data_IF_852600231132
#
_entry.id   IF_852600231132
#
_cell.length_a   1.000
_cell.length_b   1.000
_cell.length_c   1.000
_cell.angle_alpha   90.00
_cell.angle_beta   90.00
_cell.angle_gamma   90.00
#
_symmetry.space_group_name_H-M   'P 1'
#
loop_
_entity.id
_entity.type
_entity.pdbx_description
1 polymer ?
#
# COMPACT_ATOMS: atom_id res chain seq x y z
N UNK A 1 -10.44 -44.47 30.07
CA UNK A 1 -10.82 -43.81 28.44
C UNK A 1 -11.40 -42.72 28.52
N UNK A 2 -12.67 -42.53 29.53
CA UNK A 2 -13.16 -41.52 29.21
C UNK A 2 -12.59 -39.73 29.37
N UNK A 3 -11.14 -40.00 29.86
CA UNK A 3 -10.24 -38.59 30.01
C UNK A 3 -9.65 -38.41 28.63
N UNK A 4 -9.08 -39.74 27.93
CA UNK A 4 -8.55 -39.45 26.95
C UNK A 4 -8.89 -38.80 26.11
N UNK A 5 -10.69 -39.39 25.66
CA UNK A 5 -11.80 -39.26 24.66
C UNK A 5 -11.64 -37.14 24.84
N UNK A 6 -11.73 -37.03 25.72
CA UNK A 6 -12.11 -35.20 26.33
C UNK A 6 -10.62 -34.20 26.02
N UNK A 7 -9.42 -35.37 26.13
CA UNK A 7 -8.40 -34.55 25.43
C UNK A 7 -8.19 -34.47 24.27
N UNK A 8 -8.35 -35.40 23.55
CA UNK A 8 -8.65 -35.23 22.03
C UNK A 8 -9.82 -34.04 20.95
N UNK A 9 -10.66 -34.19 22.06
CA UNK A 9 -11.84 -33.10 21.89
C UNK A 9 -11.42 -31.95 22.10
N UNK A 10 -10.47 -31.54 22.55
CA UNK A 10 -10.18 -30.32 23.24
C UNK A 10 -8.80 -29.73 22.06
N UNK A 11 -8.13 -30.76 21.81
CA UNK A 11 -7.00 -30.67 20.97
C UNK A 11 -7.80 -30.63 19.40
N UNK A 12 -8.69 -30.92 18.81
CA UNK A 12 -9.38 -31.41 17.67
C UNK A 12 -10.07 -29.32 17.96
N UNK A 13 -10.77 -29.30 18.74
CA UNK A 13 -11.37 -28.05 18.48
C UNK A 13 -10.29 -27.06 18.60
N UNK A 14 -9.47 -26.83 18.72
CA UNK A 14 -8.36 -25.46 18.71
C UNK A 14 -7.20 -25.99 17.49
N UNK A 15 -7.21 -26.95 16.84
CA UNK A 15 -6.61 -27.43 15.44
C UNK A 15 -8.06 -27.10 14.34
N UNK A 16 -9.44 -27.08 14.33
CA UNK A 16 -10.38 -26.54 13.77
C UNK A 16 -10.35 -24.74 13.84
N UNK A 17 -9.99 -24.51 14.79
CA UNK A 17 -10.22 -22.70 15.21
C UNK A 17 -9.41 -22.23 14.24
N UNK A 18 -7.98 -22.62 14.59
CA UNK A 18 -6.60 -21.87 13.57
C UNK A 18 -7.41 -22.39 11.51
N UNK A 19 -7.58 -23.43 11.64
CA UNK A 19 -7.89 -23.78 10.18
C UNK A 19 -8.78 -22.67 9.49
N UNK A 20 -9.91 -22.53 10.25
CA UNK A 20 -11.39 -21.38 9.86
C UNK A 20 -10.79 -20.03 9.93
N UNK A 21 -9.43 -19.68 11.19
CA UNK A 21 -9.08 -18.51 10.93
C UNK A 21 -7.97 -18.25 9.72
N UNK A 22 -7.42 -18.84 8.71
CA UNK A 22 -6.32 -18.92 7.96
C UNK A 22 -7.52 -19.09 6.44
N UNK A 23 -8.08 -19.55 6.59
CA UNK A 23 -9.29 -19.41 5.42
C UNK A 23 -10.51 -18.22 5.16
N UNK A 24 -10.75 -17.66 6.82
CA UNK A 24 -11.33 -16.54 6.49
C UNK A 24 -10.34 -15.71 6.39
N UNK A 25 -9.09 -15.62 6.66
CA UNK A 25 -7.84 -14.80 5.54
C UNK A 25 -7.81 -14.66 4.62
N UNK A 26 -7.59 -16.29 4.03
CA UNK A 26 -7.68 -16.12 2.66
C UNK A 26 -8.77 -15.55 1.75
N UNK A 27 -10.26 -15.81 2.33
CA UNK A 27 -10.82 -15.32 1.28
C UNK A 27 -11.42 -13.86 1.16
N UNK A 28 -10.74 -13.47 2.50
CA UNK A 28 -10.79 -11.63 2.32
C UNK A 28 -9.72 -11.00 1.82
N UNK A 29 -8.56 -11.61 1.43
CA UNK A 29 -7.44 -11.46 0.55
C UNK A 29 -8.04 -11.21 -0.67
N UNK A 30 -8.30 -12.76 -1.36
CA UNK A 30 -8.85 -13.19 -2.59
C UNK A 30 -9.65 -12.12 -2.78
N UNK A 31 -10.79 -11.54 -2.41
CA UNK A 31 -12.01 -10.76 -2.37
C UNK A 31 -11.24 -9.49 -2.46
N UNK A 32 -10.99 -8.68 -1.80
CA UNK A 32 -10.44 -7.16 -1.84
C UNK A 32 -9.10 -7.40 -3.06
N UNK A 33 -8.54 -8.18 -3.30
CA UNK A 33 -7.25 -8.30 -4.22
C UNK A 33 -8.33 -8.61 -6.23
N UNK A 34 -9.28 -9.08 -6.23
CA UNK A 34 -10.29 -9.56 -7.49
C UNK A 34 -10.05 -8.17 -7.86
N UNK A 35 -10.42 -8.47 -9.43
CA UNK A 35 -10.97 -7.17 -10.19
C UNK A 35 -12.08 -6.64 -9.91
N UNK A 36 -12.87 -7.31 -9.46
CA UNK A 36 -13.79 -6.43 -8.82
C UNK A 36 -13.86 -5.31 -8.36
N UNK A 37 -12.72 -5.13 -7.22
CA UNK A 37 -12.59 -4.08 -6.52
C UNK A 37 -11.51 -3.20 -7.14
N UNK A 38 -11.11 -3.06 -8.59
CA UNK A 38 -10.56 -2.40 -9.19
C UNK A 38 -8.88 -1.77 -8.68
N UNK A 39 -8.49 -2.84 -7.34
CA UNK A 39 -7.18 -2.26 -6.98
C UNK A 39 -7.59 -1.55 -6.07
N UNK A 40 -8.48 -1.41 -5.76
CA UNK A 40 -9.27 -0.63 -4.39
C UNK A 40 -8.50 0.76 -3.69
N UNK A 41 -8.69 1.38 -6.19
CA UNK A 41 -8.58 2.77 -5.58
C UNK A 41 -9.64 3.13 -6.00
N UNK A 42 -9.05 4.63 -7.13
CA UNK A 42 -10.75 5.74 -6.97
C UNK A 42 -10.96 5.59 -8.43
N UNK A 43 -10.84 4.81 -8.98
CA UNK A 43 -11.63 4.87 -10.28
C UNK A 43 -12.43 3.52 -10.08
N UNK A 44 -13.71 3.92 -11.14
CA UNK A 44 -14.83 2.91 -10.98
C UNK A 44 -15.06 3.36 -9.67
N UNK A 45 -15.00 3.77 -8.78
CA UNK A 45 -15.09 3.94 -6.97
C UNK A 45 -14.72 2.27 -6.18
N UNK A 46 -13.19 1.47 -6.72
CA UNK A 46 -12.79 0.82 -5.91
C UNK A 46 -12.99 0.84 -4.85
N UNK A 47 -12.07 1.95 -3.84
CA UNK A 47 -12.09 2.37 -2.46
C UNK A 47 -13.64 2.50 -1.81
N UNK A 48 -14.62 2.76 -2.27
CA UNK A 48 -16.30 2.85 -1.98
C UNK A 48 -16.29 1.15 -1.89
N UNK A 49 -16.29 0.54 -2.88
CA UNK A 49 -16.57 -0.76 -2.75
C UNK A 49 -16.27 -1.70 -1.50
N UNK A 50 -14.57 -1.25 -1.72
CA UNK A 50 -13.86 -2.05 -0.37
C UNK A 50 -14.03 -1.34 0.94
N UNK A 51 -14.67 -0.16 0.87
CA UNK A 51 -15.27 0.46 2.10
C UNK A 51 -16.35 -0.36 3.17
N UNK A 52 -17.61 -0.69 1.40
CA UNK A 52 -18.84 -1.47 1.91
C UNK A 52 -18.51 -3.14 2.02
N UNK A 53 -17.27 -3.64 1.75
CA UNK A 53 -17.27 -4.55 1.86
C UNK A 53 -17.09 -4.50 3.39
N UNK A 54 -15.62 -3.69 3.80
CA UNK A 54 -15.20 -4.18 5.19
C UNK A 54 -16.58 -3.71 6.58
N UNK A 55 -17.27 -2.20 5.95
CA UNK A 55 -18.34 -2.33 6.76
C UNK A 55 -19.44 -3.63 6.64
N UNK A 56 -19.62 -4.25 6.20
CA UNK A 56 -20.50 -5.15 5.93
C UNK A 56 -19.84 -6.64 6.95
N UNK A 57 -18.37 -6.72 7.14
CA UNK A 57 -17.84 -7.53 7.58
C UNK A 57 -17.77 -7.26 9.34
N UNK A 58 -17.06 -5.96 9.63
CA UNK A 58 -17.64 -5.77 10.61
C UNK A 58 -18.91 -5.47 11.09
N UNK A 59 -20.55 -5.05 10.77
CA UNK A 59 -21.21 -5.60 11.09
C UNK A 59 -21.65 -7.39 11.47
N UNK A 60 -21.45 -7.99 10.37
CA UNK A 60 -21.45 -9.18 10.60
C UNK A 60 -20.72 -10.35 11.84
N UNK A 61 -19.26 -9.58 12.04
CA UNK A 61 -18.85 -9.80 12.94
C UNK A 61 -19.22 -9.31 14.74
N UNK A 62 -20.41 -8.18 14.35
CA UNK A 62 -21.24 -7.33 15.40
C UNK A 62 -20.45 -6.25 16.29
N UNK A 63 -19.34 -5.50 15.45
CA UNK A 63 -18.59 -4.72 16.21
C UNK A 63 -19.76 -3.80 16.43
N UNK A 64 -19.58 -2.18 16.80
CA UNK A 64 -20.67 -1.25 16.95
C UNK A 64 -20.06 -0.24 15.89
N UNK A 65 -20.87 0.57 15.03
CA UNK A 65 -20.25 1.91 14.69
C UNK A 65 -19.46 3.09 15.10
N UNK A 66 -17.87 3.19 14.76
CA UNK A 66 -17.13 4.02 15.23
C UNK A 66 -17.56 5.46 14.86
N UNK A 67 -18.55 5.92 14.31
CA UNK A 67 -19.63 6.91 14.46
C UNK A 67 -21.24 6.53 14.93
N UNK A 68 -21.36 6.76 16.01
CA UNK A 68 -23.16 5.99 16.20
C UNK A 68 -23.89 5.93 15.63
N UNK A 69 -23.81 6.00 14.12
CA UNK A 69 -24.74 5.89 13.20
C UNK A 69 -24.24 5.45 12.23
N UNK A 70 -23.12 4.93 11.86
CA UNK A 70 -22.31 5.07 10.47
C UNK A 70 -21.05 4.00 10.96
N UNK A 71 -20.38 3.20 9.88
CA UNK A 71 -18.67 2.49 10.02
C UNK A 71 -18.07 4.16 9.31
N UNK A 72 -18.36 4.78 8.60
CA UNK A 72 -17.81 5.75 7.81
C UNK A 72 -17.64 7.02 8.77
N UNK A 73 -16.11 7.02 8.30
CA UNK A 73 -15.40 8.67 8.25
C UNK A 73 -15.33 9.14 7.26
N UNK A 74 -15.85 9.87 6.50
CA UNK A 74 -15.95 10.54 4.91
C UNK A 74 -15.14 11.89 5.02
N UNK A 75 -13.98 11.92 4.20
CA UNK A 75 -13.58 12.78 4.02
C UNK A 75 -13.01 12.74 2.15
N UNK A 76 -12.86 14.08 2.11
CA UNK A 76 -12.04 14.69 0.54
C UNK A 76 -10.28 14.58 0.85
N UNK A 77 -9.72 14.11 -0.85
CA UNK A 77 -9.07 13.97 -1.25
C UNK A 77 -8.66 14.39 -2.18
N UNK A 78 -7.50 15.11 -2.68
CA UNK A 78 -7.10 15.00 -4.23
C UNK A 78 -6.71 14.07 -4.63
N UNK A 79 -6.86 13.24 -5.90
CA UNK A 79 -6.17 12.72 -6.47
C UNK A 79 -6.30 12.65 -7.86
N UNK A 80 -4.95 12.10 -8.51
CA UNK A 80 -4.97 12.01 -10.35
C UNK A 80 -5.63 10.51 -10.50
N UNK A 81 -6.21 10.60 -11.81
CA UNK A 81 -6.93 8.89 -12.36
C UNK A 81 -6.95 8.97 -13.29
N UNK A 82 -6.58 8.05 -14.21
CA UNK A 82 -6.52 7.43 -15.40
C UNK A 82 -7.91 6.48 -15.62
N UNK A 83 -9.11 6.96 -16.09
CA UNK A 83 -10.27 6.26 -16.12
C UNK A 83 -10.76 5.52 -17.42
N UNK A 84 -9.97 5.54 -18.47
CA UNK A 84 -10.45 5.36 -19.76
C UNK A 84 -9.01 4.99 -20.42
N UNK A 85 -9.29 4.50 -21.55
CA UNK A 85 -8.13 3.37 -22.05
C UNK A 85 -6.12 4.53 -22.12
N UNK A 86 -5.64 3.39 -21.33
CA UNK A 86 -4.17 4.03 -21.68
C UNK A 86 -3.72 3.08 -22.61
N UNK A 87 -3.09 3.76 -23.77
CA UNK A 87 -2.56 2.63 -24.57
C UNK A 87 -1.12 3.50 -25.29
N UNK A 88 0.20 2.77 -25.67
CA UNK A 88 1.65 2.96 -25.97
C UNK A 88 1.90 2.25 -27.42
N UNK A 89 2.24 2.89 -27.96
CA UNK A 89 3.02 2.38 -29.35
C UNK A 89 3.94 3.02 -29.50
N UNK A 90 5.17 2.25 -30.19
CA UNK A 90 6.83 2.35 -30.25
C UNK A 90 6.85 1.68 -31.40
N UNK A 91 6.91 3.22 -32.70
CA UNK A 91 6.91 2.17 -34.17
C UNK A 91 6.16 1.35 -34.33
N UNK A 92 5.10 1.61 -34.14
CA UNK A 92 3.74 0.75 -34.10
C UNK A 92 3.45 -0.08 -33.51
N UNK A 93 4.43 -0.59 -32.91
CA UNK A 93 4.41 -2.35 -31.69
C UNK A 93 3.46 -1.85 -30.55
N UNK A 94 2.73 -2.02 -30.22
CA UNK A 94 1.74 -1.99 -29.47
C UNK A 94 2.53 -2.45 -27.85
N UNK A 95 2.14 -1.42 -26.46
CA UNK A 95 2.88 -2.07 -25.34
C UNK A 95 1.56 -2.45 -24.08
N UNK A 96 1.99 -3.26 -23.36
CA UNK A 96 0.89 -3.73 -22.39
C UNK A 96 1.49 -2.59 -21.11
N UNK A 97 0.02 -1.97 -20.48
CA UNK A 97 0.54 -1.43 -19.34
C UNK A 97 0.85 -2.04 -18.31
N UNK A 98 1.62 -1.93 -17.27
CA UNK A 98 2.05 -2.15 -16.26
C UNK A 98 2.83 -3.65 -16.40
N UNK A 99 3.44 -4.08 -17.67
CA UNK A 99 4.29 -4.72 -18.36
C UNK A 99 5.32 -4.42 -18.80
N UNK A 100 5.46 -3.64 -19.84
CA UNK A 100 6.14 -3.26 -20.71
C UNK A 100 6.41 -1.93 -20.47
N UNK A 101 5.28 -1.15 -19.45
CA UNK A 101 5.52 -0.12 -19.30
C UNK A 101 4.79 0.72 -18.52
N UNK A 102 5.03 1.64 -17.43
CA UNK A 102 4.20 2.20 -16.73
C UNK A 102 3.91 4.04 -16.83
N UNK A 103 3.07 4.20 -16.53
CA UNK A 103 2.36 6.02 -17.09
C UNK A 103 2.57 6.33 -15.50
N UNK A 104 3.48 6.81 -14.81
CA UNK A 104 3.54 7.88 -13.71
C UNK A 104 1.67 8.46 -13.38
N UNK A 105 1.56 8.06 -12.06
CA UNK A 105 0.08 8.17 -11.86
C UNK A 105 -0.64 10.05 -12.00
N UNK A 106 0.62 11.06 -11.94
CA UNK A 106 0.71 12.00 -11.97
C UNK A 106 0.69 12.93 -13.52
N UNK A 107 0.41 11.49 -14.43
CA UNK A 107 0.43 12.35 -15.14
C UNK A 107 -0.98 13.00 -16.43
N UNK A 108 -0.80 14.51 -16.64
CA UNK A 108 -1.96 14.94 -17.67
C UNK A 108 -2.29 13.87 -19.20
N UNK A 109 -3.24 14.53 -19.08
CA UNK A 109 -4.19 13.67 -20.67
C UNK A 109 -3.03 14.28 -22.01
N UNK A 110 -3.17 13.02 -22.72
CA UNK A 110 -2.22 13.37 -24.14
C UNK A 110 -2.92 12.18 -24.97
N UNK A 111 -2.91 13.01 -25.91
CA UNK A 111 -3.31 12.19 -27.30
C UNK A 111 -2.48 12.65 -28.67
N UNK A 112 -1.94 11.41 -29.63
CA UNK A 112 -1.27 11.72 -30.42
C UNK A 112 -0.10 10.54 -30.64
N UNK A 113 0.73 11.30 -31.64
CA UNK A 113 2.14 10.77 -32.23
C UNK A 113 3.08 11.49 -32.32
N UNK A 114 3.99 11.54 -31.40
CA UNK A 114 5.32 12.37 -31.17
C UNK A 114 6.44 11.61 -31.91
N UNK A 115 7.33 12.66 -32.38
CA UNK A 115 8.82 12.54 -32.57
C UNK A 115 9.47 11.81 -31.18
N UNK A 116 10.27 10.61 -31.11
CA UNK A 116 11.43 10.58 -29.91
C UNK A 116 12.77 10.74 -30.01
N UNK A 117 13.36 11.65 -29.39
CA UNK A 117 14.76 12.19 -29.49
C UNK A 117 15.34 11.25 -28.06
N UNK A 118 16.52 10.76 -28.24
CA UNK A 118 16.91 9.51 -27.39
C UNK A 118 18.28 10.52 -26.83
N UNK A 119 18.81 10.17 -25.33
CA UNK A 119 19.90 10.69 -24.90
C UNK A 119 20.09 9.55 -23.56
N UNK A 120 21.11 9.89 -23.12
CA UNK A 120 21.65 8.62 -22.37
C UNK A 120 21.99 9.73 -20.67
N UNK A 121 22.29 9.25 -19.54
CA UNK A 121 22.25 9.87 -18.65
C UNK A 121 23.39 10.91 -18.41
N UNK A 122 24.88 10.27 -19.35
CA UNK A 122 25.95 11.08 -19.09
C UNK A 122 25.81 12.24 -20.19
N UNK A 123 24.71 12.10 -21.18
CA UNK A 123 24.60 13.30 -21.70
C UNK A 123 23.88 14.54 -21.24
N UNK A 124 22.83 13.64 -20.73
CA UNK A 124 22.52 15.20 -19.39
C UNK A 124 23.34 15.88 -18.33
N UNK A 125 24.31 14.76 -18.00
CA UNK A 125 25.43 15.04 -17.32
C UNK A 125 26.37 16.15 -17.75
N UNK A 126 25.84 16.76 -19.52
CA UNK A 126 26.55 17.86 -19.97
C UNK A 126 25.76 18.61 -19.71
N UNK A 127 26.11 20.22 -19.55
CA UNK A 127 25.25 21.71 -19.67
C UNK A 127 25.00 21.61 -20.78
N UNK A 128 25.73 21.62 -22.01
CA UNK A 128 25.57 21.75 -23.24
C UNK A 128 24.43 21.75 -24.08
N UNK A 129 24.47 20.05 -24.02
CA UNK A 129 24.30 18.96 -24.50
C UNK A 129 22.54 18.87 -23.83
N UNK A 130 22.45 18.71 -22.62
CA UNK A 130 21.09 18.94 -22.06
C UNK A 130 20.22 20.39 -22.73
N UNK A 131 20.52 21.72 -22.64
CA UNK A 131 20.62 22.62 -23.44
C UNK A 131 19.56 22.53 -25.06
N UNK A 132 21.02 21.90 -25.48
CA UNK A 132 20.90 21.75 -27.21
C UNK A 132 19.52 20.69 -26.95
N UNK A 133 19.56 19.78 -26.47
CA UNK A 133 18.50 18.59 -26.28
C UNK A 133 16.82 19.20 -25.94
N UNK A 134 16.83 20.50 -25.21
CA UNK A 134 15.72 20.84 -24.68
C UNK A 134 15.08 21.97 -25.95
N UNK A 135 16.03 22.37 -26.41
CA UNK A 135 16.12 23.68 -27.12
C UNK A 135 15.38 22.96 -29.09
N UNK A 136 16.22 21.57 -28.74
CA UNK A 136 15.38 20.63 -29.58
C UNK A 136 14.04 19.75 -29.73
N UNK A 137 13.86 19.44 -28.62
CA UNK A 137 12.43 18.96 -27.90
C UNK A 137 11.29 19.49 -27.69
N UNK A 138 10.96 20.53 -28.22
CA UNK A 138 9.41 21.08 -27.81
C UNK A 138 8.56 20.66 -28.43
N UNK A 139 8.26 19.44 -29.51
CA UNK A 139 7.15 18.35 -29.92
C UNK A 139 7.65 17.31 -29.74
N UNK A 140 8.30 17.26 -28.88
CA UNK A 140 8.62 15.55 -29.30
C UNK A 140 8.98 15.13 -27.43
N UNK A 141 9.05 13.65 -27.29
CA UNK A 141 9.23 13.30 -26.08
C UNK A 141 10.72 12.99 -26.19
N UNK A 142 11.75 13.10 -24.88
CA UNK A 142 12.76 12.61 -24.71
C UNK A 142 12.77 11.16 -24.02
N UNK A 143 13.48 9.96 -24.73
CA UNK A 143 13.94 8.87 -24.17
C UNK A 143 15.37 9.01 -23.55
N UNK A 144 15.06 8.75 -22.14
CA UNK A 144 16.51 8.88 -21.17
C UNK A 144 17.06 7.52 -21.00
N UNK A 145 18.21 7.29 -21.83
CA UNK A 145 18.57 5.98 -21.33
C UNK A 145 19.32 5.44 -19.69
N UNK A 146 18.34 5.12 -18.87
CA UNK A 146 18.59 4.60 -17.33
C UNK A 146 19.32 3.46 -17.28
N UNK A 147 19.33 2.92 -18.19
CA UNK A 147 20.14 1.20 -17.70
C UNK A 147 21.05 0.82 -17.17
N UNK A 148 21.90 2.09 -17.55
CA UNK A 148 23.57 1.61 -16.86
C UNK A 148 23.42 2.45 -15.54
N UNK A 149 23.04 3.22 -15.44
CA UNK A 149 22.55 3.92 -13.52
C UNK A 149 23.23 3.21 -12.64
N UNK A 150 23.30 1.54 -12.75
CA UNK A 150 23.93 1.57 -11.35
C UNK A 150 25.67 1.51 -11.49
N UNK A 151 25.73 2.20 -12.62
CA UNK A 151 27.75 2.22 -12.58
C UNK A 151 27.85 3.12 -12.49
N UNK A 152 27.23 4.14 -12.27
CA UNK A 152 27.64 5.69 -11.98
C UNK A 152 28.00 5.68 -10.17
N UNK A 153 28.95 6.71 -10.52
CA UNK A 153 29.56 7.08 -8.54
C UNK A 153 28.44 7.75 -8.55
N UNK A 154 28.02 7.79 -6.89
CA UNK A 154 26.77 8.36 -6.04
C UNK A 154 26.90 9.73 -6.62
N UNK A 155 27.83 10.44 -6.23
CA UNK A 155 27.28 11.88 -6.40
C UNK A 155 27.11 12.36 -7.61
N UNK A 156 27.55 11.88 -8.83
CA UNK A 156 27.08 12.22 -10.17
C UNK A 156 25.92 11.53 -10.82
N UNK A 157 25.05 10.36 -9.84
CA UNK A 157 23.77 9.53 -10.33
C UNK A 157 22.75 10.89 -9.92
N UNK A 158 23.51 11.23 -8.80
CA UNK A 158 22.52 12.17 -7.60
C UNK A 158 22.27 13.50 -8.52
N UNK A 159 23.23 13.94 -9.07
CA UNK A 159 23.25 15.06 -9.86
C UNK A 159 22.38 15.05 -10.91
N UNK A 160 22.49 13.83 -11.68
CA UNK A 160 21.89 13.63 -13.37
C UNK A 160 20.60 13.42 -12.67
N UNK A 161 19.94 12.51 -11.85
CA UNK A 161 18.67 12.29 -11.11
C UNK A 161 18.02 13.83 -10.59
N UNK A 162 18.55 14.96 -10.44
CA UNK A 162 18.20 16.21 -10.00
C UNK A 162 17.74 16.79 -11.75
N UNK A 163 18.56 16.65 -12.37
CA UNK A 163 18.45 16.98 -13.79
C UNK A 163 17.21 16.32 -14.50
N UNK A 164 17.14 15.14 -14.24
CA UNK A 164 15.96 14.09 -14.80
C UNK A 164 14.42 14.55 -14.47
N UNK A 165 15.27 15.03 -12.77
CA UNK A 165 13.50 15.66 -12.00
C UNK A 165 12.71 17.44 -12.22
N UNK A 166 14.17 18.24 -12.81
CA UNK A 166 14.03 19.17 -13.42
C UNK A 166 13.65 18.84 -14.89
N UNK A 167 13.84 17.96 -15.88
CA UNK A 167 13.24 17.69 -17.23
C UNK A 167 11.67 17.06 -16.58
N UNK A 168 11.15 16.33 -15.95
CA UNK A 168 10.03 15.69 -15.63
C UNK A 168 9.03 17.01 -15.06
N UNK A 169 9.43 17.62 -14.44
CA UNK A 169 8.79 18.20 -13.92
C UNK A 169 8.59 19.73 -13.87
N UNK A 170 9.53 20.54 -14.20
CA UNK A 170 9.78 22.01 -14.18
C UNK A 170 9.05 22.70 -15.58
N UNK A 171 7.90 23.82 -15.17
CA UNK A 171 7.06 24.33 -16.37
C UNK A 171 8.17 25.18 -17.27
N UNK A 172 9.35 25.21 -16.94
CA UNK A 172 10.22 26.38 -17.60
C UNK A 172 10.24 25.40 -19.06
N UNK A 173 10.85 23.82 -18.70
CA UNK A 173 10.93 23.38 -19.58
C UNK A 173 10.04 22.62 -20.66
N UNK A 174 10.28 23.21 -22.03
CA UNK A 174 9.05 23.10 -22.77
C UNK A 174 9.12 21.95 -24.11
N UNK A 175 8.91 20.64 -23.51
CA UNK A 175 9.04 19.10 -24.17
C UNK A 175 7.79 18.72 -23.73
N UNK A 176 7.19 17.86 -24.38
CA UNK A 176 5.88 16.79 -24.63
C UNK A 176 6.03 15.98 -23.59
N UNK A 177 7.18 15.29 -23.06
CA UNK A 177 7.03 14.50 -22.12
C UNK A 177 8.14 13.76 -22.01
N UNK A 178 8.55 12.53 -21.16
CA UNK A 178 9.99 11.96 -20.35
C UNK A 178 9.69 10.40 -20.99
N UNK A 179 10.55 9.55 -21.30
CA UNK A 179 10.36 8.48 -21.62
C UNK A 179 11.40 7.85 -20.63
N UNK A 180 11.71 7.04 -19.30
CA UNK A 180 12.56 6.50 -18.87
C UNK A 180 12.39 5.12 -19.16
N UNK A 181 13.87 4.95 -19.76
CA UNK A 181 14.22 3.37 -20.36
C UNK A 181 14.80 2.70 -19.14
N UNK A 182 14.68 1.73 -18.79
CA UNK A 182 15.48 1.13 -17.14
C UNK A 182 14.75 -0.34 -17.80
N UNK A 183 16.52 -1.31 -16.92
CA UNK A 183 15.90 -2.77 -16.51
C UNK A 183 15.27 -2.54 -14.72
N UNK A 184 14.93 -1.56 -13.78
CA UNK A 184 14.56 -1.63 -12.86
C UNK A 184 13.22 -2.44 -12.78
N UNK A 185 12.87 -2.73 -11.70
CA UNK A 185 11.19 -3.22 -11.21
C UNK A 185 10.45 -1.94 -11.61
N UNK A 186 9.44 -2.45 -12.36
CA UNK A 186 7.97 -1.27 -12.56
C UNK A 186 7.24 -1.62 -11.26
N UNK A 187 7.69 -0.15 -10.46
CA UNK A 187 6.55 -0.20 -9.69
C UNK A 187 5.80 1.59 -9.95
N UNK A 188 4.86 0.69 -9.01
CA UNK A 188 3.46 2.06 -9.38
C UNK A 188 3.17 2.94 -8.22
N UNK A 189 3.12 4.14 -8.06
CA UNK A 189 2.22 4.85 -7.23
C UNK A 189 0.58 5.55 -7.44
N UNK A 190 -0.13 6.14 -6.09
CA UNK A 190 -0.85 6.93 -6.50
C UNK A 190 -0.62 8.48 -6.69
N UNK A 191 -1.09 9.32 -6.90
CA UNK A 191 -0.68 10.69 -6.98
C UNK A 191 -1.83 12.11 -6.80
N UNK A 192 -1.55 12.45 -5.60
CA UNK A 192 -2.75 13.63 -5.08
C UNK A 192 -2.36 14.90 -5.89
N UNK A 193 -1.73 14.86 -7.29
CA UNK A 193 -1.23 16.19 -8.13
C UNK A 193 -1.23 15.49 -9.44
N UNK A 194 -1.96 16.65 -10.02
CA UNK A 194 -1.51 16.50 -11.72
C UNK A 194 -0.25 17.13 -12.09
N UNK A 195 1.10 16.81 -12.60
CA UNK A 195 2.28 17.22 -13.58
C UNK A 195 1.69 17.96 -14.85
N UNK A 196 2.70 18.52 -15.25
CA UNK A 196 2.43 19.46 -16.21
C UNK A 196 3.17 18.65 -18.05
N UNK A 197 3.07 17.44 -17.71
CA UNK A 197 3.73 16.46 -18.86
C UNK A 197 3.97 14.98 -18.29
N UNK A 198 3.42 14.51 -19.26
CA UNK A 198 3.37 12.52 -19.35
C UNK A 198 4.67 12.12 -18.60
N UNK A 199 5.06 11.17 -18.07
CA UNK A 199 6.49 10.73 -18.04
C UNK A 199 5.93 9.18 -17.80
N UNK A 200 6.67 8.40 -18.55
CA UNK A 200 6.88 6.88 -18.68
C UNK A 200 7.75 6.29 -18.18
N UNK A 201 7.63 5.18 -17.94
CA UNK A 201 8.75 4.34 -17.50
C UNK A 201 8.72 3.07 -18.68
N UNK A 202 9.45 2.74 -19.26
CA UNK A 202 9.36 1.73 -20.14
C UNK A 202 10.28 0.97 -19.64
N UNK A 203 10.02 -0.71 -19.32
CA UNK A 203 11.30 -1.27 -19.34
C UNK A 203 11.07 -2.54 -20.15
N UNK A 204 10.30 -2.87 -21.05
CA UNK A 204 10.78 -3.51 -22.54
C UNK A 204 11.82 -3.25 -23.75
N UNK A 205 12.67 -4.37 -23.79
CA UNK A 205 13.91 -3.86 -24.48
C UNK A 205 13.37 -3.79 -25.92
N UNK A 206 14.16 -2.61 -26.31
CA UNK A 206 14.17 -2.01 -27.81
C UNK A 206 15.59 -2.45 -27.99
N UNK A 207 16.01 -2.38 -29.37
CA UNK A 207 17.03 -1.73 -30.70
C UNK A 207 16.91 -0.09 -30.51
N UNK A 208 17.01 0.71 -29.33
CA UNK A 208 17.28 1.73 -29.20
C UNK A 208 18.03 2.94 -30.57
N UNK A 209 18.64 2.09 -31.50
CA UNK A 209 18.82 2.67 -32.59
C UNK A 209 17.23 3.06 -33.67
N UNK A 210 16.50 2.20 -33.86
CA UNK A 210 15.36 1.51 -34.18
C UNK A 210 13.76 2.47 -33.82
N UNK A 211 14.09 3.27 -32.70
CA UNK A 211 13.23 3.88 -31.88
C UNK A 211 13.04 5.51 -32.73
N UNK A 212 11.72 5.77 -33.06
CA UNK A 212 11.95 7.43 -33.32
C UNK A 212 10.21 7.30 -33.29
N UNK A 213 9.30 7.68 -32.80
CA UNK A 213 8.08 7.75 -32.86
C UNK A 213 7.54 7.21 -31.51
N UNK A 214 6.28 7.80 -31.02
CA UNK A 214 6.04 7.39 -29.91
C UNK A 214 4.38 7.63 -29.91
N UNK A 215 3.18 6.81 -30.25
CA UNK A 215 1.92 7.07 -30.17
C UNK A 215 1.33 6.81 -28.65
N UNK A 216 0.49 7.65 -28.50
CA UNK A 216 0.10 7.56 -27.02
C UNK A 216 -0.91 7.98 -26.75
N UNK A 217 -1.79 7.39 -26.13
CA UNK A 217 -3.93 8.31 -25.51
C UNK A 217 -3.97 7.81 -24.23
N UNK A 218 -3.78 8.66 -23.60
CA UNK A 218 -3.73 8.90 -21.90
C UNK A 218 -5.08 9.99 -21.47
N UNK A 219 -6.11 9.42 -21.13
CA UNK A 219 -7.44 10.31 -20.27
C UNK A 219 -6.94 10.18 -19.20
N UNK A 220 -6.94 11.38 -18.36
CA UNK A 220 -6.50 11.43 -17.03
C UNK A 220 -7.12 12.71 -16.63
N UNK A 221 -7.43 12.51 -15.75
CA UNK A 221 -8.58 13.04 -14.06
C UNK A 221 -7.93 13.46 -13.25
N UNK A 222 -7.60 14.98 -12.60
CA UNK A 222 -7.79 15.23 -11.14
C UNK A 222 -8.64 15.34 -10.90
N UNK A 223 -9.10 14.70 -9.68
CA UNK A 223 -10.41 15.31 -9.00
C UNK A 223 -10.25 15.89 -7.89
N UNK A 224 -9.88 17.42 -7.70
CA UNK A 224 -9.75 17.92 -6.67
C UNK A 224 -9.97 17.71 -4.93
N UNK A 225 -11.31 17.16 -5.05
CA UNK A 225 -12.19 16.99 -3.96
C UNK A 225 -12.77 15.71 -4.16
N UNK A 226 -12.24 14.39 -4.35
CA UNK A 226 -12.78 13.01 -4.03
C UNK A 226 -13.19 12.63 -2.54
N UNK A 227 -14.34 12.48 -2.32
CA UNK A 227 -14.94 12.00 -1.47
C UNK A 227 -14.83 10.37 -1.05
N UNK A 228 -13.92 10.29 -0.03
CA UNK A 228 -13.67 8.88 0.41
C UNK A 228 -13.51 8.67 1.82
N UNK A 229 -13.32 7.89 2.65
CA UNK A 229 -14.07 7.22 3.90
C UNK A 229 -13.14 6.22 4.35
N UNK A 230 -12.49 6.37 5.80
CA UNK A 230 -12.45 5.25 6.67
C UNK A 230 -13.22 4.74 7.50
N UNK A 231 -12.89 3.33 7.42
CA UNK A 231 -14.28 2.24 8.23
C UNK A 231 -13.88 1.93 9.62
N UNK A 232 -14.46 2.07 10.33
CA UNK A 232 -14.23 2.08 12.02
C UNK A 232 -15.66 1.25 12.46
N UNK A 233 -14.79 0.59 13.32
CA UNK A 233 -15.94 -0.26 14.11
C UNK A 233 -14.76 -0.77 15.56
N UNK A 234 -16.06 -1.22 16.81
CA UNK A 234 -16.09 -1.14 18.02
C UNK A 234 -16.60 -2.33 18.73
N UNK A 235 -15.58 -2.78 19.55
CA UNK A 235 -15.56 -4.22 20.31
C UNK A 235 -15.36 -3.44 22.29
N UNK A 236 -16.77 -3.52 22.70
CA UNK A 236 -16.80 -3.13 23.54
C UNK A 236 -15.88 -3.91 25.05
N UNK A 237 -15.05 -3.54 25.80
CA UNK A 237 -14.06 -4.15 26.48
C UNK A 237 -14.80 -4.64 28.19
N UNK A 238 -14.22 -5.83 28.64
CA UNK A 238 -15.01 -5.87 29.85
C UNK A 238 -14.71 -5.00 31.11
N UNK A 239 -13.21 -4.62 30.97
CA UNK A 239 -12.89 -4.21 32.46
C UNK A 239 -13.57 -2.51 32.95
N UNK A 240 -14.22 -2.21 32.24
CA UNK A 240 -15.13 -0.93 32.76
C UNK A 240 -13.95 0.36 32.29
N UNK A 241 -12.76 0.01 32.03
CA UNK A 241 -11.86 1.29 31.67
C UNK A 241 -11.91 1.66 30.44
N UNK A 242 -12.02 3.28 30.57
CA UNK A 242 -12.02 4.00 29.53
C UNK A 242 -10.99 4.00 28.56
N UNK A 243 -10.04 3.25 28.50
CA UNK A 243 -8.43 2.64 27.89
C UNK A 243 -9.31 1.84 26.49
N UNK A 244 -8.15 2.53 25.26
CA UNK A 244 -8.83 1.88 24.16
C UNK A 244 -7.53 1.15 23.51
N UNK A 245 -7.52 -0.18 23.04
CA UNK A 245 -6.58 -0.67 21.95
C UNK A 245 -7.27 -0.55 20.82
N UNK A 246 -5.74 -0.16 19.80
CA UNK A 246 -6.39 0.69 18.19
C UNK A 246 -5.85 -0.32 17.45
N UNK A 247 -6.59 -1.11 16.56
CA UNK A 247 -5.36 -1.80 15.76
C UNK A 247 -5.82 -1.32 14.08
N UNK A 248 -5.15 -1.05 13.55
CA UNK A 248 -5.41 -0.19 11.81
C UNK A 248 -5.03 -1.05 10.87
N UNK A 249 -5.33 -0.85 9.97
CA UNK A 249 -4.38 -1.33 8.21
C UNK A 249 -5.41 -0.22 7.22
N UNK A 250 -4.49 0.17 6.77
CA UNK A 250 -4.79 0.84 5.49
C UNK A 250 -5.88 0.03 3.94
N UNK A 251 -6.88 0.16 3.44
CA UNK A 251 -7.84 -0.96 2.60
C UNK A 251 -7.33 -0.60 1.13
N UNK A 252 -7.07 0.79 0.89
CA UNK A 252 -6.97 1.28 -0.68
C UNK A 252 -5.77 1.00 -0.99
N UNK A 253 -5.58 0.96 -2.05
CA UNK A 253 -4.17 0.23 -2.99
C UNK A 253 -4.15 1.33 -4.36
N UNK A 254 -3.50 0.92 -5.21
CA UNK A 254 -2.93 1.72 -6.02
C UNK A 254 -4.37 1.80 -7.44
N UNK A 255 -5.25 1.05 -7.43
CA UNK A 255 -6.25 0.98 -8.40
C UNK A 255 -6.06 0.91 -9.46
N UNK A 256 -6.31 1.52 -10.92
CA UNK A 256 -6.65 1.30 -12.01
C UNK A 256 -5.61 1.84 -13.04
N UNK A 257 -4.34 1.68 -14.04
CA UNK A 257 -4.32 2.23 -14.83
C UNK A 257 -4.59 1.86 -16.57
N UNK A 258 -5.85 2.63 -16.52
CA UNK A 258 -6.76 2.43 -17.50
C UNK A 258 -8.07 1.55 -17.15
N UNK A 259 -8.58 1.48 -18.08
CA UNK A 259 -9.80 0.07 -18.59
C UNK A 259 -9.46 -1.11 -17.79
N UNK A 260 -8.36 -1.74 -18.00
CA UNK A 260 -7.70 -3.23 -18.60
C UNK A 260 -6.85 -3.16 -17.49
N UNK A 261 -6.42 -2.47 -16.94
CA UNK A 261 -4.77 -3.14 -16.11
C UNK A 261 -4.98 -2.14 -14.32
N UNK A 262 -5.41 -3.07 -13.27
CA UNK A 262 -5.50 -2.84 -11.99
C UNK A 262 -4.26 -3.83 -11.22
N UNK A 263 -4.19 -3.03 -9.70
CA UNK A 263 -3.28 -3.72 -9.36
C UNK A 263 -3.75 -4.17 -7.87
N UNK A 264 -3.46 -5.70 -7.63
CA UNK A 264 -4.44 -6.51 -6.42
C UNK A 264 -4.19 -6.01 -5.68
N UNK A 265 -2.81 -6.02 -5.25
CA UNK A 265 -2.71 -5.06 -3.63
C UNK A 265 -2.97 -6.52 -2.62
N UNK A 266 -2.53 -7.57 -3.10
CA UNK A 266 -2.89 -8.63 -2.02
C UNK A 266 -2.48 -9.07 -0.61
N UNK A 267 -0.68 -8.49 -0.73
CA UNK A 267 -0.33 -8.27 0.63
C UNK A 267 -0.08 -7.05 1.05
N UNK A 268 -0.11 -6.11 -0.03
CA UNK A 268 -0.34 -4.36 0.25
C UNK A 268 -1.60 -3.54 -0.06
N UNK A 269 -2.74 -3.96 0.66
CA UNK A 269 -2.59 -4.10 2.11
C UNK A 269 -4.00 -4.75 2.26
N UNK A 270 -4.37 -5.96 1.31
CA UNK A 270 -5.33 -6.83 1.69
C UNK A 270 -4.85 -7.03 3.12
N UNK A 271 -4.06 -7.99 3.16
CA UNK A 271 -3.16 -9.02 4.15
C UNK A 271 -3.39 -8.06 5.81
N UNK A 272 -2.91 -6.93 5.66
CA UNK A 272 -3.24 -6.56 6.85
C UNK A 272 -4.58 -6.34 7.58
N UNK A 273 -5.55 -5.91 6.37
CA UNK A 273 -7.07 -6.08 6.32
C UNK A 273 -7.54 -7.24 6.88
N UNK A 274 -6.94 -8.27 6.04
CA UNK A 274 -7.46 -9.68 6.44
C UNK A 274 -7.18 -10.04 7.92
N UNK A 275 -5.64 -9.41 8.79
CA UNK A 275 -5.82 -9.17 10.13
C UNK A 275 -6.42 -8.83 10.91
N UNK A 276 -6.42 -7.29 10.38
CA UNK A 276 -7.54 -6.38 11.82
C UNK A 276 -8.90 -7.26 11.61
N UNK A 277 -9.51 -7.57 10.59
CA UNK A 277 -10.63 -8.51 10.34
C UNK A 277 -10.66 -9.78 11.39
N UNK A 278 -9.75 -10.49 11.28
CA UNK A 278 -9.93 -11.71 11.90
C UNK A 278 -9.31 -11.84 13.54
N UNK A 279 -8.35 -10.10 13.76
CA UNK A 279 -8.39 -10.18 15.28
C UNK A 279 -10.08 -9.42 15.55
N UNK A 280 -10.69 -9.27 14.92
CA UNK A 280 -12.07 -8.48 15.19
C UNK A 280 -12.58 -9.51 15.35
N UNK A 281 -13.15 -10.67 14.34
CA UNK A 281 -13.77 -11.95 14.56
C UNK A 281 -13.07 -12.73 16.19
N UNK A 282 -12.04 -12.55 16.41
CA UNK A 282 -11.42 -13.37 17.64
C UNK A 282 -11.87 -12.47 18.69
N UNK A 283 -11.76 -11.42 18.63
CA UNK A 283 -12.55 -10.56 19.80
C UNK A 283 -14.10 -10.18 19.85
N UNK A 284 -15.18 -10.84 18.59
CA UNK A 284 -16.16 -11.08 19.01
C UNK A 284 -16.78 -12.09 19.69
N UNK A 285 -15.83 -13.15 20.00
CA UNK A 285 -16.20 -14.41 20.71
C UNK A 285 -15.55 -14.42 21.71
N UNK A 286 -14.58 -13.68 22.27
CA UNK A 286 -13.46 -13.66 23.45
C UNK A 286 -13.10 -12.39 23.20
N UNK A 287 -14.24 -11.81 24.51
CA UNK A 287 -14.29 -10.25 24.44
C UNK A 287 -12.78 -9.22 25.52
N UNK A 288 -12.59 -8.80 24.52
CA UNK A 288 -11.63 -8.23 25.47
C UNK A 288 -11.30 -7.22 26.63
N UNK A 289 -10.56 -7.28 27.17
CA UNK A 289 -10.12 -7.07 28.82
C UNK A 289 -10.34 -4.96 27.95
N UNK A 290 -9.56 -4.16 27.06
CA UNK A 290 -9.98 -2.79 26.91
C UNK A 290 -11.05 -2.83 25.77
N UNK A 291 -11.47 -1.97 25.64
CA UNK A 291 -12.29 -1.26 24.19
C UNK A 291 -11.13 -1.59 23.33
N UNK A 292 -11.34 -2.36 21.74
CA UNK A 292 -10.95 -2.66 20.61
C UNK A 292 -11.74 -1.21 19.84
N UNK A 293 -11.03 -0.54 19.45
CA UNK A 293 -11.07 0.02 17.87
C UNK A 293 -10.33 -0.79 16.99
N UNK A 294 -11.29 -0.86 15.68
CA UNK A 294 -10.97 -1.80 14.15
C UNK A 294 -11.21 -0.50 13.19
N UNK A 295 -9.82 0.03 12.42
CA UNK A 295 -9.75 0.58 11.33
C UNK A 295 -9.27 0.31 10.29
N UNK A 296 -10.43 0.54 9.56
CA UNK A 296 -9.64 0.25 8.19
C UNK A 296 -9.13 1.97 7.50
N UNK A 297 -8.27 1.94 6.98
CA UNK A 297 -7.86 3.50 6.40
C UNK A 297 -7.76 3.64 4.79
N UNK A 298 -8.09 4.88 4.26
CA UNK A 298 -8.24 5.35 2.95
C UNK A 298 -7.29 6.27 2.54
N UNK A 299 -6.82 6.03 1.42
CA UNK A 299 -5.88 7.04 0.87
C UNK A 299 -4.71 7.15 1.80
N UNK A 300 -3.81 6.10 2.21
CA UNK A 300 -2.64 5.61 2.62
C UNK A 300 -1.64 6.02 1.46
N UNK A 301 -1.96 5.20 0.39
CA UNK A 301 -1.61 5.23 -0.89
C UNK A 301 -1.15 6.85 -1.76
N UNK A 302 -1.90 7.97 -1.23
CA UNK A 302 -2.19 8.99 -1.78
C UNK A 302 -1.50 9.67 -0.77
N UNK A 303 -0.89 9.70 -0.01
CA UNK A 303 0.07 10.31 1.44
C UNK A 303 -0.77 10.06 2.84
N UNK A 304 -0.87 8.75 3.32
CA UNK A 304 -1.75 8.58 4.94
C UNK A 304 -2.83 10.00 5.15
N UNK A 305 -3.32 10.03 4.13
CA UNK A 305 -4.52 10.84 4.00
C UNK A 305 -5.53 10.24 4.65
N UNK A 306 -6.24 8.86 5.17
CA UNK A 306 -7.49 8.42 6.19
C UNK A 306 -6.21 8.62 7.35
N UNK A 307 -5.40 8.30 7.71
CA UNK A 307 -4.70 8.38 9.12
C UNK A 307 -5.29 10.57 9.38
N UNK A 308 -4.24 11.03 8.61
CA UNK A 308 -4.73 12.80 8.63
C UNK A 308 -6.19 12.67 8.72
N UNK A 309 -7.04 12.13 8.11
CA UNK A 309 -8.42 13.03 8.02
C UNK A 309 -9.11 12.55 9.80
N UNK A 310 -8.23 11.65 10.62
CA UNK A 310 -8.73 10.54 11.47
C UNK A 310 -7.62 11.22 12.32
N UNK A 311 -6.47 11.88 12.55
CA UNK A 311 -6.12 12.27 13.79
C UNK A 311 -6.23 13.74 13.89
N UNK A 312 -6.97 14.73 12.77
CA UNK A 312 -7.28 15.70 12.68
C UNK A 312 -8.97 15.85 13.08
N UNK A 313 -9.95 14.88 12.82
CA UNK A 313 -11.18 14.99 13.69
C UNK A 313 -11.33 13.05 14.31
N UNK A 314 -10.88 13.38 15.22
CA UNK A 314 -10.68 11.62 16.07
C UNK A 314 -12.25 11.79 16.64
N UNK A 315 -12.41 10.39 15.92
CA UNK A 315 -13.85 9.67 16.61
C UNK A 315 -13.85 8.80 18.20
N UNK A 316 -12.54 8.81 18.51
CA UNK A 316 -12.39 8.73 19.95
C UNK A 316 -10.91 9.60 20.35
N UNK A 317 -10.96 9.61 21.90
CA UNK A 317 -10.26 10.32 22.35
C UNK A 317 -8.67 9.71 22.19
N UNK A 318 -7.64 10.60 21.43
CA UNK A 318 -6.65 10.12 21.40
C UNK A 318 -5.43 9.41 22.38
N UNK A 319 -6.16 10.31 23.66
CA UNK A 319 -5.26 10.20 25.13
C UNK A 319 -5.38 9.38 25.41
N UNK A 320 -6.55 8.65 25.13
CA UNK A 320 -7.30 7.28 25.97
C UNK A 320 -6.56 6.03 25.20
N UNK A 321 -6.04 6.34 23.96
CA UNK A 321 -5.49 5.06 23.48
C UNK A 321 -4.13 4.36 24.25
N UNK A 322 -4.78 3.51 24.42
CA UNK A 322 -3.63 2.74 25.45
C UNK A 322 -2.42 2.09 24.82
N UNK A 323 -2.78 1.25 23.94
CA UNK A 323 -1.65 1.09 22.67
C UNK A 323 -2.23 1.13 21.25
N UNK A 324 -1.68 1.11 19.84
CA UNK A 324 -1.95 0.92 18.72
C UNK A 324 -1.34 0.04 17.89
N UNK A 325 -1.67 -0.85 16.95
CA UNK A 325 -0.79 -1.82 16.27
C UNK A 325 -1.42 -1.56 14.68
N UNK A 326 -0.60 -0.91 13.79
CA UNK A 326 -0.60 -0.63 12.53
C UNK A 326 -0.34 -2.05 11.99
N UNK A 327 -1.04 -2.96 11.11
CA UNK A 327 -0.77 -3.76 10.13
C UNK A 327 -0.29 -3.57 8.85
N UNK A 328 0.92 -3.94 8.04
CA UNK A 328 0.78 -3.21 6.69
C UNK A 328 1.96 -4.59 6.02
N UNK A 329 1.46 -4.99 5.42
CA UNK A 329 2.39 -6.72 4.35
C UNK A 329 2.23 -7.46 5.49
N UNK A 330 1.10 -7.96 5.61
CA UNK A 330 1.04 -9.13 6.92
C UNK A 330 1.26 -10.64 5.91
N UNK A 331 1.19 -10.97 4.92
CA UNK A 331 0.92 -12.02 3.90
C UNK A 331 2.39 -12.66 3.93
N UNK A 332 3.29 -12.45 4.21
CA UNK A 332 4.37 -13.35 4.31
C UNK A 332 4.97 -13.63 5.49
N UNK A 333 6.30 -13.41 6.34
CA UNK A 333 6.93 -13.87 7.37
C UNK A 333 7.87 -14.92 7.39
N UNK A 334 8.01 -15.42 6.20
CA UNK A 334 9.01 -17.26 6.49
C UNK A 334 10.75 -16.33 7.51
N UNK A 335 10.79 -14.87 7.19
CA UNK A 335 11.90 -14.36 7.90
C UNK A 335 11.94 -13.19 9.42
N UNK A 336 10.15 -13.87 9.67
CA UNK A 336 9.66 -13.05 10.89
C UNK A 336 9.23 -11.89 10.40
N UNK A 337 8.52 -10.92 11.64
CA UNK A 337 8.34 -9.28 11.57
C UNK A 337 9.54 -8.73 11.89
N UNK A 338 9.42 -7.11 11.43
CA UNK A 338 9.91 -6.15 11.69
C UNK A 338 8.86 -5.65 12.12
N UNK A 339 9.22 -4.50 13.75
CA UNK A 339 8.51 -3.49 14.07
C UNK A 339 8.69 -2.15 14.19
N UNK A 340 9.05 -1.61 13.92
CA UNK A 340 8.69 -0.06 13.54
C UNK A 340 8.04 0.60 15.09
N UNK A 341 8.89 1.38 15.74
CA UNK A 341 8.96 2.36 16.65
C UNK A 341 8.92 1.32 18.02
N UNK A 342 9.46 0.06 17.63
CA UNK A 342 10.27 -0.63 18.61
C UNK A 342 11.39 -0.05 19.61
N UNK A 343 12.23 0.10 19.01
CA UNK A 343 12.94 0.83 20.14
C UNK A 343 12.54 2.35 21.04
N UNK A 344 11.29 2.93 20.48
CA UNK A 344 10.69 3.76 21.54
C UNK A 344 9.95 3.09 22.42
N UNK A 345 9.61 2.44 22.36
CA UNK A 345 8.68 1.40 22.90
C UNK A 345 8.69 0.31 23.52
N UNK A 346 9.85 0.37 24.26
CA UNK A 346 11.00 -1.14 24.18
C UNK A 346 10.56 -1.91 25.18
N UNK A 347 9.76 -1.19 26.28
CA UNK A 347 9.05 -2.47 27.09
C UNK A 347 7.79 -3.45 27.03
N UNK A 348 7.23 -2.60 25.48
CA UNK A 348 5.98 -3.07 24.56
C UNK A 348 7.01 -3.98 23.64
N UNK A 349 8.01 -3.82 23.38
CA UNK A 349 8.58 -4.46 22.14
C UNK A 349 9.39 -5.68 23.01
N UNK A 350 9.65 -5.68 23.93
CA UNK A 350 10.32 -6.83 25.01
C UNK A 350 9.80 -7.76 25.08
N UNK A 351 8.24 -7.29 25.59
CA UNK A 351 6.66 -8.33 25.74
C UNK A 351 7.28 -9.14 24.75
N UNK A 352 6.27 -8.40 23.41
CA UNK A 352 6.11 -8.88 22.32
C UNK A 352 7.43 -9.95 21.95
N UNK A 353 8.02 -9.49 21.98
CA UNK A 353 9.43 -10.78 21.45
C UNK A 353 9.44 -11.80 22.89
N UNK A 354 9.23 -11.42 24.12
CA UNK A 354 9.45 -12.82 25.02
C UNK A 354 8.14 -13.55 24.53
N UNK A 355 7.32 -12.96 24.77
CA UNK A 355 5.83 -13.96 23.93
C UNK A 355 6.22 -14.64 22.88
N UNK A 356 6.77 -14.44 21.37
CA UNK A 356 7.08 -15.19 20.88
C UNK A 356 8.05 -16.27 20.71
N UNK A 357 9.00 -15.87 21.55
CA UNK A 357 10.36 -16.92 22.18
C UNK A 357 9.45 -18.01 23.13
N UNK A 358 8.96 -17.68 23.83
CA UNK A 358 8.28 -18.30 25.02
C UNK A 358 6.92 -19.29 24.35
N UNK A 359 6.53 -19.10 23.07
CA UNK A 359 5.73 -19.96 22.50
C UNK A 359 6.20 -20.43 20.91
N UNK A 360 7.02 -19.89 20.42
CA UNK A 360 7.64 -20.66 19.57
C UNK A 360 7.13 -20.40 18.32
N UNK A 361 6.25 -19.13 17.78
CA UNK A 361 5.53 -18.51 17.00
C UNK A 361 6.04 -18.20 15.81
N UNK A 362 6.85 -17.07 15.92
CA UNK A 362 7.32 -16.65 14.36
C UNK A 362 8.76 -16.41 14.55
N UNK A 363 9.39 -16.83 13.28
CA UNK A 363 10.97 -17.16 13.42
C UNK A 363 11.68 -15.71 14.07
N UNK A 364 11.21 -14.90 13.76
CA UNK A 364 12.31 -13.39 14.07
C UNK A 364 11.23 -12.50 14.84
N UNK A 365 11.60 -11.83 15.37
CA UNK A 365 10.97 -10.04 16.15
C UNK A 365 12.17 -9.24 15.97
N UNK A 366 12.10 -8.73 14.87
CA UNK A 366 12.98 -7.68 14.47
C UNK A 366 12.66 -6.16 15.53
N UNK A 367 13.66 -5.84 15.60
CA UNK A 367 13.36 -4.24 16.50
C UNK A 367 13.86 -3.43 15.07
N UNK A 368 13.13 -1.73 15.05
CA UNK A 368 13.49 -0.98 14.36
C UNK A 368 12.95 0.49 15.24
N UNK A 369 13.66 1.35 14.82
CA UNK A 369 13.65 2.36 15.45
C UNK A 369 12.02 3.12 14.81
N UNK A 370 11.98 4.46 15.16
CA UNK A 370 11.31 5.24 14.50
C UNK A 370 11.53 5.98 12.67
N UNK A 371 10.30 5.32 11.84
CA UNK A 371 9.80 5.73 10.99
C UNK A 371 8.70 6.21 10.48
N UNK A 372 8.43 7.28 9.33
CA UNK A 372 7.27 7.85 9.21
C UNK A 372 6.68 7.33 7.86
N UNK A 373 6.36 6.28 7.61
CA UNK A 373 6.63 5.66 6.15
C UNK A 373 5.03 4.63 6.27
N UNK A 374 3.92 4.91 6.82
CA UNK A 374 3.01 4.38 6.83
C UNK A 374 1.74 4.95 8.24
N UNK A 375 0.62 4.55 8.50
CA UNK A 375 -0.33 5.38 8.89
C UNK A 375 -0.19 5.64 10.24
N UNK A 376 0.80 4.73 11.37
CA UNK A 376 0.73 5.06 12.33
C UNK A 376 1.87 6.24 12.72
N UNK A 377 2.48 6.91 11.58
CA UNK A 377 3.11 7.91 11.80
C UNK A 377 2.14 9.31 12.27
N UNK A 378 1.11 9.75 11.71
CA UNK A 378 0.36 10.54 12.34
C UNK A 378 -0.17 10.38 13.73
N UNK A 379 -0.79 9.23 13.91
CA UNK A 379 -0.80 8.97 16.06
C UNK A 379 0.31 8.87 16.34
N UNK A 380 1.67 8.59 16.22
CA UNK A 380 2.76 8.73 17.11
C UNK A 380 3.04 10.07 16.86
N UNK A 381 3.05 11.23 15.79
CA UNK A 381 3.27 12.48 16.33
C UNK A 381 1.74 13.14 16.80
N UNK A 382 1.01 12.36 17.47
CA UNK A 382 0.07 12.79 18.52
C UNK A 382 0.15 12.71 19.56
N UNK A 383 1.35 11.82 20.06
CA UNK A 383 1.70 11.19 21.11
C UNK A 383 1.00 9.93 21.53
N UNK A 384 0.35 9.32 20.12
CA UNK A 384 -0.44 7.67 20.48
C UNK A 384 1.25 6.70 20.47
N UNK A 385 1.13 6.24 22.07
CA UNK A 385 1.90 4.68 21.35
C UNK A 385 1.61 4.23 20.92
N UNK A 386 2.37 3.86 19.92
CA UNK A 386 1.90 2.35 18.70
C UNK A 386 3.47 1.50 17.77
N UNK A 387 2.90 0.84 17.54
CA UNK A 387 3.91 0.28 16.83
C UNK A 387 3.47 0.23 15.25
N UNK A 388 3.97 0.08 14.09
CA UNK A 388 3.97 -0.45 13.18
C UNK A 388 4.54 -1.51 12.58
N UNK A 389 4.20 -2.30 11.96
CA UNK A 389 4.78 -4.40 11.99
C UNK A 389 4.40 -4.72 10.65
N UNK A 390 5.70 -4.88 9.93
CA UNK A 390 5.31 -5.60 8.60
C UNK A 390 6.43 -6.58 8.57
N UNK A 391 5.55 -7.85 7.90
CA UNK A 391 6.31 -8.99 7.46
C UNK A 391 7.81 -9.31 6.82
N UNK A 392 8.29 -9.84 7.38
CA UNK A 392 9.76 -10.41 6.54
C UNK A 392 9.99 -11.24 5.66
N UNK A 393 10.83 -11.34 4.32
CA UNK A 393 10.68 -12.38 3.45
C UNK A 393 9.71 -12.87 2.51
N UNK A 394 9.65 -13.89 1.64
CA UNK A 394 8.22 -14.27 0.75
C UNK A 394 8.65 -13.62 -0.36
N UNK A 395 7.28 -12.90 -1.37
CA UNK A 395 7.12 -12.77 -2.65
C UNK A 395 7.90 -11.36 -2.31
N UNK A 396 8.49 -10.88 -3.87
CA UNK A 396 8.98 -9.46 -4.57
C UNK A 396 8.03 -8.47 -4.87
N UNK A 397 6.51 -9.07 -4.74
CA UNK A 397 5.62 -8.14 -5.14
C UNK A 397 5.62 -7.11 -4.45
N UNK A 398 5.74 -6.10 -4.91
CA UNK A 398 4.68 -4.98 -4.48
C UNK A 398 4.98 -3.74 -4.84
N UNK A 399 3.79 -2.74 -5.27
CA UNK A 399 2.90 -1.47 -6.11
C UNK A 399 3.38 -2.32 -7.88
N UNK A 400 3.03 -3.38 -7.51
CA UNK A 400 2.93 -3.96 -9.08
C UNK A 400 1.74 -5.00 -9.47
N UNK A 401 1.88 -5.37 -10.37
CA UNK A 401 0.44 -6.39 -11.10
C UNK A 401 0.94 -7.82 -10.44
N UNK A 402 1.60 -7.82 -9.96
CA UNK A 402 2.27 -9.39 -9.68
C UNK A 402 1.87 -9.88 -7.76
N UNK A 403 1.67 -8.49 -7.31
CA UNK A 403 0.96 -8.81 -6.23
C UNK A 403 -0.16 -9.22 -5.62
N UNK A 404 -0.54 -10.50 -5.80
CA UNK A 404 -1.66 -11.62 -6.00
C UNK A 404 -2.00 -12.34 -4.90
N UNK A 405 -3.34 -12.33 -4.36
CA UNK A 405 -3.55 -13.70 -3.44
C UNK A 405 -3.43 -15.10 -3.83
N UNK A 406 -3.22 -15.62 -5.53
CA UNK A 406 -2.95 -16.76 -5.68
C UNK A 406 -0.94 -16.98 -5.44
N UNK A 407 -0.18 -15.70 -5.32
CA UNK A 407 1.15 -16.16 -4.98
C UNK A 407 1.22 -15.76 -3.34
N UNK A 408 0.46 -15.13 -3.04
CA UNK A 408 0.30 -14.71 -1.71
C UNK A 408 0.47 -16.20 -0.51
N UNK A 409 1.39 -16.45 0.22
CA UNK A 409 1.78 -17.48 0.90
C UNK A 409 1.46 -17.76 2.01
N UNK A 410 1.08 -16.32 2.76
CA UNK A 410 0.35 -16.61 4.22
C UNK A 410 1.39 -17.69 5.41
N UNK A 411 2.40 -18.24 5.64
CA UNK A 411 3.04 -18.43 5.93
C UNK A 411 2.99 -18.85 7.52
N UNK A 412 2.93 -17.19 7.64
CA UNK A 412 2.92 -17.23 9.34
C UNK A 412 2.04 -16.49 9.73
N UNK A 413 1.02 -16.52 8.92
CA UNK A 413 -0.20 -15.52 9.08
C UNK A 413 -1.02 -15.94 10.22
N UNK A 414 -1.04 -17.08 10.42
CA UNK A 414 -1.57 -17.66 11.97
C UNK A 414 -1.01 -17.78 12.92
N UNK A 415 0.24 -17.70 13.03
CA UNK A 415 1.43 -17.73 14.30
C UNK A 415 1.12 -16.25 14.43
N UNK A 416 1.64 -15.36 13.57
CA UNK A 416 1.39 -13.46 13.55
C UNK A 416 0.07 -13.35 14.60
N UNK A 417 -1.02 -13.56 13.75
CA UNK A 417 -2.37 -13.43 14.51
C UNK A 417 -2.28 -14.13 15.92
N UNK A 418 -2.06 -15.25 16.26
CA UNK A 418 -2.04 -15.72 17.65
C UNK A 418 -0.60 -14.45 18.77
N UNK A 419 0.31 -14.57 17.99
CA UNK A 419 1.51 -13.73 18.72
C UNK A 419 0.56 -12.41 19.47
N UNK A 420 0.17 -11.63 18.27
CA UNK A 420 -0.97 -10.45 18.42
C UNK A 420 -1.95 -10.76 19.01
N UNK A 421 -2.88 -11.44 19.76
CA UNK A 421 -4.07 -11.79 20.29
C UNK A 421 -2.91 -12.13 21.58
N UNK A 422 -2.07 -12.68 21.66
CA UNK A 422 -1.70 -12.50 23.11
C UNK A 422 -0.78 -11.53 23.76
N UNK A 423 -0.28 -10.94 22.91
CA UNK A 423 0.27 -9.36 23.13
C UNK A 423 -0.69 -8.69 23.37
N UNK A 424 -1.64 -8.11 23.04
CA UNK A 424 -2.82 -7.64 23.40
C UNK A 424 -3.55 -7.74 24.81
N UNK A 425 -3.86 -9.18 25.15
CA UNK A 425 -4.31 -9.54 26.30
C UNK A 425 -3.63 -9.81 27.38
N UNK A 426 -2.14 -9.25 26.90
CA UNK A 426 -1.16 -9.33 27.68
C UNK A 426 -0.56 -7.18 28.58
N UNK A 427 -1.47 -6.65 27.70
CA UNK A 427 -1.60 -5.13 28.01
C UNK A 427 -2.24 -4.77 28.88
#
# INVERSE_FOLDING_TARGET
MKKTALFLVLISVHLFSFSQDIEYAKRIIEKLSSPEFKGRGYVENGDKISADYISKEFLSLGLLPGNKKSYYQKFDISVNTLPNKVSLKIDGTELKPAVDFLIESSCPSISGKFPIIKTSRSEIASQPKLLSLINSASNSFILIDCRDKKNEKPDVSKRIDELVQLLKYSPQVSIKGIIIYTNDKLTWEASSVQNVRPVITLHKEFDLTAVNTLEINIDAKLLPAYETQNVIGSLKGTSGSDSTIVVLAHYDHLGMMGKDTYFPGANDNASGVAMILNLARHYSVNKPKYTMVFIALSGEEAGLLGAKAFTEKPLIDLKKIKFLVNFDLAGTGEEGIKVVNGSVYKDKFDLLSTINKQHNLLPKVDIRGPACNSDHCLFYQKGVPCFYIYTLGGIQAYHDINDRSETLPLTEFGDYQKLMIMFFDSL
#
